data_IF_132310456806
#
_entry.id   IF_132310456806
#
_cell.length_a   1.000
_cell.length_b   1.000
_cell.length_c   1.000
_cell.angle_alpha   90.00
_cell.angle_beta   90.00
_cell.angle_gamma   90.00
#
_symmetry.space_group_name_H-M   'P 1'
#
loop_
_entity.id
_entity.type
_entity.pdbx_description
1 polymer ?
#
# COMPACT_ATOMS: atom_id res chain seq x y z
N UNK A 1 16.56 6.81 -33.01
CA UNK A 1 15.53 5.89 -32.85
C UNK A 1 15.92 6.11 -31.38
N UNK A 2 14.48 6.18 -30.53
CA UNK A 2 14.70 6.36 -28.89
C UNK A 2 13.43 5.13 -28.68
N UNK A 3 14.05 3.94 -27.99
CA UNK A 3 13.67 2.62 -27.59
C UNK A 3 12.67 3.08 -25.82
N UNK A 4 11.71 2.70 -25.76
CA UNK A 4 10.82 3.09 -24.95
C UNK A 4 11.13 1.40 -24.34
N UNK A 5 10.78 1.73 -22.92
CA UNK A 5 11.22 0.64 -21.96
C UNK A 5 9.69 1.00 -21.23
N UNK A 6 8.96 -0.14 -20.22
CA UNK A 6 8.22 -0.04 -19.32
C UNK A 6 7.82 -1.61 -18.56
N UNK A 7 8.04 -0.90 -17.32
CA UNK A 7 8.20 -1.97 -16.68
C UNK A 7 7.06 -1.49 -15.22
N UNK A 8 6.12 -2.76 -14.89
CA UNK A 8 5.34 -2.39 -13.72
C UNK A 8 5.55 -3.10 -13.02
N UNK A 9 5.86 -1.77 -11.90
CA UNK A 9 6.44 -2.08 -10.12
C UNK A 9 4.77 -3.00 -9.79
N UNK A 10 4.86 -3.92 -8.74
CA UNK A 10 3.27 -4.10 -7.66
C UNK A 10 3.26 -3.28 -6.69
N UNK A 11 2.80 -3.28 -5.66
CA UNK A 11 2.23 -2.47 -4.65
C UNK A 11 3.23 -2.07 -4.16
N UNK A 12 3.95 -0.87 -3.67
CA UNK A 12 4.86 -0.84 -3.04
C UNK A 12 5.03 0.96 -1.96
N UNK A 13 5.96 0.43 -0.93
CA UNK A 13 5.58 1.73 0.10
C UNK A 13 6.78 2.79 0.10
N UNK A 14 6.56 3.95 0.23
CA UNK A 14 7.46 4.80 0.33
C UNK A 14 8.29 4.95 -0.84
N UNK A 15 9.58 5.47 -0.76
CA UNK A 15 10.62 6.26 -1.96
C UNK A 15 11.19 4.48 -2.72
N UNK A 16 11.07 4.38 -3.80
CA UNK A 16 11.79 3.64 -4.68
C UNK A 16 12.47 4.11 -5.85
N UNK A 17 13.70 3.63 -6.05
CA UNK A 17 14.40 3.84 -7.04
C UNK A 17 14.92 3.20 -8.26
N UNK A 18 14.59 2.81 -9.59
CA UNK A 18 14.39 2.39 -10.45
C UNK A 18 15.87 2.41 -11.54
N UNK A 19 16.76 1.85 -12.35
CA UNK A 19 17.25 1.92 -13.37
C UNK A 19 17.66 0.71 -14.34
N UNK A 20 17.13 1.08 -15.46
CA UNK A 20 18.09 0.10 -16.11
C UNK A 20 19.04 -0.61 -16.59
N UNK A 21 19.52 -1.98 -16.93
CA UNK A 21 20.90 -2.16 -17.05
C UNK A 21 20.61 -2.56 -18.06
N UNK A 22 21.22 -1.80 -19.56
CA UNK A 22 21.64 -2.44 -20.52
C UNK A 22 22.41 -3.13 -20.61
N UNK A 23 22.84 -4.22 -21.05
CA UNK A 23 23.46 -5.30 -21.74
C UNK A 23 23.91 -5.30 -23.40
N UNK A 24 25.05 -4.99 -23.88
CA UNK A 24 25.93 -5.12 -25.32
C UNK A 24 25.64 -6.70 -25.19
N UNK A 25 25.69 -7.14 -26.75
CA UNK A 25 26.31 -8.05 -27.48
C UNK A 25 28.04 -8.79 -26.78
N UNK A 26 28.86 -7.72 -26.43
CA UNK A 26 29.82 -7.86 -25.51
C UNK A 26 30.06 -8.52 -24.21
N UNK A 27 28.93 -8.45 -23.83
CA UNK A 27 28.77 -8.07 -22.29
C UNK A 27 28.90 -6.93 -22.11
N UNK A 28 29.18 -5.39 -21.74
CA UNK A 28 29.39 -4.42 -21.54
C UNK A 28 28.07 -3.83 -20.90
N UNK A 29 27.60 -3.31 -19.85
CA UNK A 29 26.83 -2.23 -19.02
C UNK A 29 26.91 -1.13 -18.83
N UNK A 30 25.67 -0.70 -19.56
CA UNK A 30 25.64 0.78 -19.37
C UNK A 30 24.10 0.88 -18.18
N UNK A 31 24.01 1.80 -17.58
CA UNK A 31 22.74 2.18 -16.81
C UNK A 31 22.59 3.18 -17.46
N UNK A 32 20.84 3.34 -17.14
CA UNK A 32 20.20 4.58 -17.64
C UNK A 32 20.25 5.52 -16.46
N UNK A 33 19.76 6.52 -16.61
CA UNK A 33 19.35 7.66 -15.34
C UNK A 33 18.29 7.10 -14.49
N UNK A 34 18.78 7.38 -13.14
CA UNK A 34 17.49 6.61 -12.25
C UNK A 34 16.42 7.30 -12.00
N UNK A 35 15.45 6.25 -11.67
CA UNK A 35 13.88 7.02 -11.83
C UNK A 35 13.56 6.79 -10.66
N UNK A 36 13.04 7.48 -10.07
CA UNK A 36 12.06 7.61 -8.55
C UNK A 36 10.79 7.27 -8.59
N UNK A 37 10.28 6.74 -8.16
CA UNK A 37 8.91 6.20 -7.30
C UNK A 37 8.86 6.55 -6.43
N UNK A 38 7.68 7.65 -5.51
CA UNK A 38 7.68 7.57 -4.42
C UNK A 38 5.27 7.19 -4.61
N UNK A 39 6.18 6.18 -3.67
CA UNK A 39 4.24 5.47 -3.67
C UNK A 39 3.83 5.94 -2.30
N UNK A 40 2.94 6.48 -2.15
CA UNK A 40 2.16 7.07 -0.79
C UNK A 40 1.01 5.99 -0.89
N UNK A 41 1.54 4.49 -0.63
CA UNK A 41 0.44 3.84 0.10
C UNK A 41 1.60 3.96 1.38
N UNK A 42 1.09 4.95 2.56
CA UNK A 42 0.68 4.53 3.61
C UNK A 42 -0.07 3.81 3.91
N UNK A 43 -0.25 2.44 3.92
CA UNK A 43 -1.42 1.63 4.32
C UNK A 43 -1.04 2.07 6.18
N UNK A 44 -1.85 2.85 6.86
CA UNK A 44 -1.49 2.98 8.32
C UNK A 44 -2.50 1.76 8.16
N UNK A 45 -1.68 0.48 9.40
CA UNK A 45 -2.80 -0.05 9.88
C UNK A 45 -3.73 0.34 10.60
N UNK A 46 -4.63 -0.82 10.00
CA UNK A 46 -5.83 -0.73 10.66
C UNK A 46 -6.13 -1.19 12.07
N UNK A 47 -5.91 -0.47 12.41
CA UNK A 47 -5.92 -0.62 14.75
C UNK A 47 -7.32 -0.85 15.29
N UNK A 48 -7.60 -1.45 15.79
CA UNK A 48 -8.70 -1.63 16.76
C UNK A 48 -8.13 -1.79 18.34
N UNK A 49 -7.94 -0.87 18.70
CA UNK A 49 -7.67 -0.62 20.54
C UNK A 49 -8.51 -0.46 21.67
N UNK A 50 -8.84 -1.05 22.36
CA UNK A 50 -7.94 -2.39 22.92
C UNK A 50 -8.73 -3.32 22.59
N UNK A 51 -8.04 -4.81 22.91
CA UNK A 51 -8.66 -6.37 22.89
C UNK A 51 -7.97 -7.11 24.34
N UNK A 52 -9.07 -7.47 25.06
CA UNK A 52 -10.35 -7.35 25.12
C UNK A 52 -10.93 -5.68 25.29
N UNK A 53 -12.01 -5.58 24.72
CA UNK A 53 -12.92 -4.49 24.45
C UNK A 53 -14.36 -4.77 25.74
N UNK A 54 -14.39 -3.98 26.72
CA UNK A 54 -15.68 -3.63 27.39
C UNK A 54 -16.66 -3.12 26.80
N UNK A 55 -16.73 -1.34 26.25
CA UNK A 55 -17.99 -1.18 25.77
C UNK A 55 -17.77 -0.45 24.01
N UNK A 56 -16.51 0.09 24.14
CA UNK A 56 -16.28 0.64 22.68
C UNK A 56 -14.74 0.42 22.50
N UNK A 57 -14.27 0.10 21.51
CA UNK A 57 -13.07 0.02 20.45
C UNK A 57 -12.41 1.26 19.39
N UNK A 58 -11.68 2.68 19.70
CA UNK A 58 -10.99 3.18 18.64
C UNK A 58 -10.67 2.29 17.65
N UNK A 59 -11.29 2.84 16.31
CA UNK A 59 -10.59 2.40 15.03
C UNK A 59 -9.75 3.47 14.07
N UNK A 60 -8.25 3.38 13.96
CA UNK A 60 -7.25 4.28 13.57
C UNK A 60 -6.86 3.12 12.04
N UNK A 61 -6.38 4.49 11.29
CA UNK A 61 -5.74 3.63 9.55
C UNK A 61 -7.02 3.70 9.04
N UNK A 62 -8.58 3.95 9.32
CA UNK A 62 -9.17 3.77 8.05
C UNK A 62 -8.43 4.98 6.67
N UNK A 63 -8.69 4.31 5.39
CA UNK A 63 -7.92 4.91 4.26
C UNK A 63 -9.14 6.15 3.84
N UNK A 64 -8.84 7.60 3.36
CA UNK A 64 -9.04 8.53 2.81
C UNK A 64 -10.65 8.05 2.34
N UNK A 65 -11.83 8.77 2.69
CA UNK A 65 -12.96 8.74 2.23
C UNK A 65 -14.04 7.62 2.71
N UNK A 66 -15.26 7.34 2.16
CA UNK A 66 -15.90 6.48 2.32
C UNK A 66 -16.23 4.64 2.58
N UNK A 67 -15.86 4.34 3.79
CA UNK A 67 -15.29 2.80 4.14
C UNK A 67 -16.34 2.19 4.78
N UNK A 68 -16.43 0.59 4.27
CA UNK A 68 -17.07 -0.15 4.67
C UNK A 68 -16.81 -1.45 5.99
N UNK A 69 -16.99 -0.71 7.03
CA UNK A 69 -16.15 -1.50 8.53
C UNK A 69 -17.12 -3.03 8.36
N UNK A 70 -16.05 -4.27 8.55
CA UNK A 70 -16.93 -5.67 8.49
C UNK A 70 -15.98 -5.94 10.19
N UNK A 71 -16.77 -6.30 11.39
CA UNK A 71 -16.38 -7.07 12.08
C UNK A 71 -16.52 -8.40 12.24
N UNK A 72 -15.32 -8.89 12.25
CA UNK A 72 -15.69 -11.11 12.52
C UNK A 72 -15.15 -11.42 13.90
N UNK A 73 -16.46 -12.17 14.40
CA UNK A 73 -15.54 -13.74 15.47
C UNK A 73 -14.55 -13.75 15.28
N UNK A 74 -13.49 -14.73 16.13
CA UNK A 74 -12.91 -15.77 15.78
C UNK A 74 -13.51 -17.27 15.13
N UNK A 75 -14.82 -17.00 15.15
CA UNK A 75 -15.13 -18.46 14.37
C UNK A 75 -15.73 -17.84 12.77
N UNK A 76 -15.33 -16.61 12.34
CA UNK A 76 -15.98 -15.74 11.26
C UNK A 76 -17.34 -15.68 10.86
N UNK A 77 -17.90 -15.52 12.03
CA UNK A 77 -19.37 -15.17 11.57
C UNK A 77 -19.15 -13.42 12.03
N UNK A 78 -19.94 -12.80 10.95
CA UNK A 78 -19.88 -11.34 11.12
C UNK A 78 -20.94 -10.82 12.30
N UNK A 79 -20.06 -9.91 13.31
CA UNK A 79 -20.60 -9.62 14.54
C UNK A 79 -20.81 -7.96 14.04
N UNK A 80 -20.38 -7.23 13.50
CA UNK A 80 -20.70 -5.98 13.05
C UNK A 80 -20.52 -5.64 11.51
N UNK A 81 -21.57 -4.55 10.83
CA UNK A 81 -21.06 -3.87 9.67
C UNK A 81 -21.58 -2.52 10.00
N UNK A 82 -20.90 -1.82 9.53
CA UNK A 82 -20.95 -0.62 9.76
C UNK A 82 -20.32 0.79 8.44
N UNK A 83 -21.09 1.71 8.29
CA UNK A 83 -20.20 3.06 7.54
C UNK A 83 -19.56 3.98 8.32
N UNK A 84 -18.18 3.94 7.72
CA UNK A 84 -17.65 4.98 8.22
C UNK A 84 -16.63 6.30 7.35
N UNK A 85 -16.46 7.09 7.43
CA UNK A 85 -15.49 8.42 6.97
C UNK A 85 -14.18 8.35 7.65
N UNK A 86 -13.09 7.61 6.68
CA UNK A 86 -12.03 7.73 6.77
C UNK A 86 -11.04 9.27 6.28
N UNK A 87 -10.13 9.65 7.11
CA UNK A 87 -9.29 11.39 6.94
C UNK A 87 -8.26 10.44 6.07
N UNK A 88 -7.50 10.59 5.71
CA UNK A 88 -5.98 10.88 4.68
C UNK A 88 -5.66 12.18 5.93
N UNK A 89 -4.66 11.57 6.54
CA UNK A 89 -3.70 12.42 7.42
C UNK A 89 -2.33 12.54 6.31
#
# INVERSE_FOLDING_TARGET
MTSDYTYRAGTLAGIRYFRLRLVDTDGTATYSPVVTLTAICEVAPLLLVPNPVRDYAPVSGLPAGRCQLLLYSATGQRVLKMTAQGSAR
#
